data_IF_636891503908
#
_entry.id   IF_636891503908
#
_cell.length_a   1.000
_cell.length_b   1.000
_cell.length_c   1.000
_cell.angle_alpha   90.00
_cell.angle_beta   90.00
_cell.angle_gamma   90.00
#
_symmetry.space_group_name_H-M   'P 1'
#
loop_
_entity.id
_entity.type
_entity.pdbx_description
1 polymer ?
#
# COMPACT_ATOMS: atom_id res chain seq x y z
N UNK A 1 5.50 -33.75 9.18
CA UNK A 1 6.77 -34.15 8.90
C UNK A 1 6.63 -33.86 7.02
N UNK A 2 6.58 -32.74 6.52
CA UNK A 2 6.52 -32.06 4.85
C UNK A 2 7.83 -30.97 4.96
N UNK A 3 8.49 -31.12 4.20
CA UNK A 3 9.97 -30.79 4.30
C UNK A 3 9.59 -29.06 3.63
N UNK A 4 10.40 -27.73 4.48
CA UNK A 4 10.83 -26.34 3.74
C UNK A 4 10.53 -26.61 2.10
N UNK A 5 10.10 -26.04 1.54
CA UNK A 5 9.92 -25.39 0.62
C UNK A 5 8.92 -25.50 -1.04
N UNK A 6 7.60 -24.67 0.15
CA UNK A 6 6.41 -24.45 -0.91
C UNK A 6 6.44 -22.89 -1.18
N UNK A 7 6.55 -22.83 -2.66
CA UNK A 7 6.83 -21.38 -2.83
C UNK A 7 5.57 -20.54 -2.33
N UNK A 8 6.42 -19.08 -1.86
CA UNK A 8 5.59 -17.81 -1.99
C UNK A 8 4.97 -17.34 -3.47
N UNK A 9 3.55 -17.69 -3.53
CA UNK A 9 3.07 -17.17 -4.91
C UNK A 9 2.74 -15.83 -4.81
N UNK A 10 3.76 -14.97 -5.11
CA UNK A 10 3.62 -13.39 -5.44
C UNK A 10 2.39 -13.08 -6.58
N UNK A 11 1.48 -12.01 -5.72
CA UNK A 11 0.92 -11.31 -6.83
C UNK A 11 1.91 -10.90 -8.36
N UNK A 12 1.30 -11.51 -9.52
CA UNK A 12 1.57 -10.90 -10.75
C UNK A 12 2.81 -9.64 -10.48
N UNK A 13 3.89 -9.68 -10.78
CA UNK A 13 5.18 -8.63 -10.71
C UNK A 13 4.61 -7.73 -11.63
N UNK A 14 4.94 -6.66 -11.55
CA UNK A 14 5.61 -5.72 -12.31
C UNK A 14 6.58 -6.43 -13.27
N UNK A 15 5.93 -5.87 -14.61
CA UNK A 15 6.96 -6.85 -15.67
C UNK A 15 8.36 -6.98 -15.35
N UNK A 16 8.54 -5.84 -15.14
CA UNK A 16 9.99 -5.17 -14.43
C UNK A 16 10.65 -6.70 -13.59
N UNK A 17 9.91 -6.64 -12.22
CA UNK A 17 10.31 -7.44 -11.20
C UNK A 17 10.63 -9.18 -11.68
N UNK A 18 9.34 -9.49 -12.18
CA UNK A 18 9.71 -10.99 -13.48
C UNK A 18 11.32 -10.62 -13.94
N UNK A 19 11.13 -10.40 -14.68
CA UNK A 19 12.22 -10.98 -15.54
C UNK A 19 13.81 -10.48 -15.11
N UNK A 20 13.86 -9.54 -13.69
CA UNK A 20 15.08 -9.28 -13.01
C UNK A 20 14.84 -10.00 -11.97
N UNK A 21 14.12 -10.77 -11.48
CA UNK A 21 14.09 -11.32 -10.16
C UNK A 21 15.60 -12.34 -9.72
N UNK A 22 16.18 -13.16 -10.60
CA UNK A 22 17.19 -13.61 -10.05
C UNK A 22 18.39 -13.02 -10.31
N UNK A 23 18.41 -11.72 -11.00
CA UNK A 23 19.53 -11.13 -10.96
C UNK A 23 19.81 -10.21 -9.61
N UNK A 24 18.48 -9.67 -8.93
CA UNK A 24 18.78 -9.15 -7.76
C UNK A 24 18.77 -10.39 -6.08
N UNK A 25 18.14 -11.49 -6.70
CA UNK A 25 18.10 -12.10 -5.98
C UNK A 25 19.74 -12.72 -5.46
N UNK A 26 20.82 -12.68 -6.59
CA UNK A 26 21.96 -13.24 -6.46
C UNK A 26 22.52 -11.84 -6.16
N UNK A 27 22.67 -10.70 -6.63
CA UNK A 27 23.24 -9.32 -5.77
C UNK A 27 22.93 -9.40 -4.77
N UNK A 28 21.48 -9.93 -4.07
CA UNK A 28 21.33 -9.55 -2.47
C UNK A 28 21.82 -10.85 -2.08
N UNK A 29 22.45 -11.77 -2.45
CA UNK A 29 22.85 -13.12 -1.80
C UNK A 29 24.59 -12.71 -1.80
N UNK A 30 24.91 -11.83 -2.36
CA UNK A 30 26.63 -11.81 -2.98
C UNK A 30 26.63 -10.95 -1.73
N UNK A 31 25.80 -9.57 -1.44
CA UNK A 31 25.86 -8.47 -0.58
C UNK A 31 25.91 -9.10 0.66
N UNK A 32 24.52 -9.96 1.38
CA UNK A 32 24.78 -10.78 2.18
C UNK A 32 26.00 -11.52 3.05
N UNK A 33 26.58 -12.30 2.00
CA UNK A 33 27.44 -13.15 1.98
C UNK A 33 29.12 -11.98 2.86
N UNK A 34 29.03 -10.90 2.36
CA UNK A 34 30.10 -9.74 2.50
C UNK A 34 29.88 -9.10 3.63
N UNK A 35 28.56 -9.39 4.44
CA UNK A 35 28.27 -9.08 5.82
C UNK A 35 29.05 -9.77 6.85
N UNK A 36 29.26 -9.72 7.96
CA UNK A 36 30.03 -10.30 8.90
C UNK A 36 29.04 -11.53 9.73
N UNK A 37 29.09 -12.18 10.16
CA UNK A 37 28.43 -13.59 10.02
C UNK A 37 27.09 -13.03 11.47
N UNK A 38 27.67 -12.79 12.03
CA UNK A 38 26.91 -11.73 13.51
C UNK A 38 25.76 -10.86 12.61
N UNK A 39 25.83 -9.99 12.15
CA UNK A 39 25.02 -9.13 11.66
C UNK A 39 24.59 -9.51 10.45
N UNK A 40 25.12 -10.69 9.48
CA UNK A 40 23.93 -11.54 8.95
C UNK A 40 23.16 -12.15 9.33
N UNK A 41 23.23 -12.91 10.72
CA UNK A 41 22.01 -13.27 11.43
C UNK A 41 21.34 -12.66 12.18
N UNK A 42 21.62 -11.30 13.10
CA UNK A 42 20.81 -10.69 13.79
C UNK A 42 19.61 -9.99 12.62
N UNK A 43 20.17 -9.60 11.00
CA UNK A 43 19.23 -9.05 10.42
C UNK A 43 18.17 -10.43 9.76
N UNK A 44 18.91 -11.73 9.37
CA UNK A 44 17.67 -12.77 9.50
C UNK A 44 16.99 -13.15 10.05
N UNK A 45 17.11 -13.12 11.55
CA UNK A 45 16.27 -12.68 12.81
C UNK A 45 15.34 -11.83 12.35
N UNK A 46 15.78 -10.50 12.46
CA UNK A 46 14.64 -9.17 12.43
C UNK A 46 13.86 -9.57 11.39
N UNK A 47 14.11 -10.09 10.07
CA UNK A 47 13.49 -10.04 8.91
C UNK A 47 12.11 -11.72 9.20
N UNK A 48 12.87 -12.29 9.83
CA UNK A 48 11.95 -13.34 10.49
C UNK A 48 10.78 -12.68 11.05
N UNK A 49 11.18 -12.08 12.10
CA UNK A 49 10.42 -11.49 13.40
C UNK A 49 9.56 -10.48 12.63
N UNK A 50 9.93 -9.32 12.00
CA UNK A 50 9.25 -8.77 11.06
C UNK A 50 8.34 -9.04 9.80
N UNK A 51 8.87 -10.32 9.31
CA UNK A 51 7.77 -11.16 8.44
C UNK A 51 6.42 -11.53 9.54
N UNK A 52 6.63 -11.89 10.37
CA UNK A 52 5.67 -12.97 11.36
C UNK A 52 4.95 -11.62 12.20
N UNK A 53 5.39 -10.79 12.36
CA UNK A 53 4.48 -9.64 12.96
C UNK A 53 3.67 -8.83 11.96
N UNK A 54 3.71 -8.57 10.83
CA UNK A 54 3.56 -8.03 9.63
C UNK A 54 2.35 -9.04 8.67
N UNK A 55 2.59 -10.31 8.59
CA UNK A 55 2.04 -11.19 8.23
C UNK A 55 0.72 -11.31 8.84
N UNK A 56 0.27 -11.56 10.09
CA UNK A 56 -0.56 -11.15 11.15
C UNK A 56 -1.71 -10.25 10.55
N UNK A 57 -1.47 -9.09 9.58
CA UNK A 57 -2.59 -8.82 9.06
C UNK A 57 -2.75 -6.83 9.87
N UNK A 58 -1.81 -6.93 10.52
CA UNK A 58 -2.18 -5.88 11.78
C UNK A 58 -1.92 -4.73 11.00
N UNK A 59 -1.56 -4.61 10.28
CA UNK A 59 -0.70 -2.96 8.71
C UNK A 59 -0.04 -3.78 7.44
N UNK A 60 -1.43 -3.22 7.31
CA UNK A 60 -1.26 -3.80 5.58
C UNK A 60 -0.14 -2.70 4.65
N UNK A 61 -0.53 -1.32 5.65
CA UNK A 61 0.46 0.09 4.57
C UNK A 61 2.10 -0.62 5.15
N UNK A 62 2.22 -0.75 6.15
CA UNK A 62 3.71 -1.02 6.73
C UNK A 62 4.25 -2.45 5.93
N UNK A 63 2.97 -3.50 5.68
CA UNK A 63 3.37 -4.63 5.17
C UNK A 63 3.77 -4.35 3.41
N UNK A 64 2.80 -3.50 2.95
CA UNK A 64 3.23 -3.92 1.54
C UNK A 64 4.48 -2.40 1.45
N UNK A 65 4.40 -1.83 2.07
CA UNK A 65 6.47 -1.42 2.03
C UNK A 65 7.40 -2.47 1.97
N UNK A 66 7.06 -3.10 3.60
CA UNK A 66 8.03 -4.32 4.12
C UNK A 66 7.85 -5.22 2.57
N UNK A 67 7.08 -5.63 2.09
CA UNK A 67 6.72 -6.78 0.67
C UNK A 67 8.42 -5.71 -0.23
N UNK A 68 8.12 -4.76 -0.34
CA UNK A 68 8.57 -4.60 -1.66
C UNK A 68 10.15 -3.55 -1.31
N UNK A 69 10.19 -3.56 0.39
CA UNK A 69 11.59 -3.98 0.46
C UNK A 69 12.38 -4.91 0.29
N UNK A 70 11.80 -6.16 0.85
CA UNK A 70 12.22 -7.38 0.83
C UNK A 70 12.42 -7.93 -0.62
N UNK A 71 11.33 -7.43 -1.77
CA UNK A 71 11.64 -7.75 -3.24
C UNK A 71 12.45 -6.93 -3.98
N UNK A 72 13.20 -6.39 -3.42
CA UNK A 72 13.98 -4.76 -3.97
C UNK A 72 15.54 -5.57 -3.48
N UNK A 73 15.36 -6.34 -2.86
CA UNK A 73 16.45 -6.86 -2.25
C UNK A 73 17.59 -5.81 -1.28
N UNK A 74 16.33 -4.53 -0.70
CA UNK A 74 17.31 -3.91 0.42
C UNK A 74 17.78 -4.92 1.69
N UNK A 75 19.00 -4.09 1.90
CA UNK A 75 19.15 -4.31 3.29
C UNK A 75 18.35 -3.71 4.75
N UNK A 76 18.43 -2.08 4.18
CA UNK A 76 18.08 -1.68 5.00
C UNK A 76 17.08 -0.29 4.00
N UNK A 77 15.72 0.06 4.52
CA UNK A 77 14.88 0.80 4.14
C UNK A 77 14.12 2.13 4.98
N UNK A 78 14.53 2.89 5.03
CA UNK A 78 13.72 3.80 5.20
C UNK A 78 12.79 5.01 4.46
N UNK A 79 11.62 5.17 5.11
CA UNK A 79 10.37 5.96 4.42
C UNK A 79 10.40 7.45 5.05
N UNK A 80 10.76 8.49 4.49
CA UNK A 80 10.36 10.05 5.75
C UNK A 80 9.52 11.15 4.42
N UNK A 81 8.53 11.65 5.33
CA UNK A 81 7.75 12.32 5.19
C UNK A 81 8.27 13.92 5.72
N UNK A 82 8.21 15.15 4.95
CA UNK A 82 8.69 15.78 5.16
C UNK A 82 10.26 15.63 6.00
N UNK A 83 10.87 14.91 5.70
CA UNK A 83 11.79 14.71 6.46
C UNK A 83 12.04 13.93 8.16
N UNK A 84 11.03 13.88 8.51
CA UNK A 84 10.76 12.90 9.03
C UNK A 84 10.58 11.60 9.24
N UNK A 85 11.26 10.47 9.50
CA UNK A 85 11.07 8.92 9.37
C UNK A 85 9.75 8.85 9.83
N UNK A 86 9.06 7.86 8.70
CA UNK A 86 7.63 7.30 9.04
C UNK A 86 7.86 5.52 9.18
N UNK A 87 8.25 4.89 8.48
CA UNK A 87 8.66 3.54 7.98
C UNK A 87 10.18 3.23 8.00
N UNK A 88 10.84 2.13 8.92
CA UNK A 88 12.16 1.79 8.88
C UNK A 88 11.98 -0.42 8.79
N UNK A 89 12.70 -0.10 7.89
CA UNK A 89 13.04 -1.87 7.58
C UNK A 89 14.17 -2.31 7.69
N UNK A 90 14.87 -3.47 8.18
CA UNK A 90 15.87 -3.67 8.28
C UNK A 90 16.76 -3.20 9.58
N UNK A 91 17.89 -3.69 9.69
CA UNK A 91 18.62 -3.55 11.02
C UNK A 91 19.40 -1.90 11.12
N UNK A 92 19.13 -1.24 12.00
CA UNK A 92 20.17 0.14 11.90
C UNK A 92 21.78 -0.72 12.11
N UNK A 93 22.14 -0.74 11.17
CA UNK A 93 23.87 -0.53 10.78
C UNK A 93 24.53 0.43 11.89
N UNK A 94 25.10 -0.13 13.06
CA UNK A 94 25.36 0.78 13.60
C UNK A 94 26.16 2.42 13.82
N UNK A 95 26.68 2.01 12.75
CA UNK A 95 27.65 3.16 11.87
C UNK A 95 26.74 3.74 11.25
N UNK A 96 25.71 3.57 10.86
CA UNK A 96 24.45 4.67 9.78
C UNK A 96 23.87 5.80 10.62
N UNK A 97 24.25 6.69 11.14
CA UNK A 97 24.01 7.50 11.43
C UNK A 97 23.06 9.28 11.09
N UNK A 98 23.31 8.89 9.73
CA UNK A 98 22.97 9.94 8.64
C UNK A 98 22.02 9.73 8.29
N UNK A 99 21.01 10.44 9.18
CA UNK A 99 19.49 10.82 8.87
C UNK A 99 18.89 11.29 7.98
N UNK A 100 19.80 12.11 7.83
CA UNK A 100 20.01 13.60 6.93
C UNK A 100 20.33 13.26 4.94
N UNK A 101 21.40 12.56 5.49
CA UNK A 101 22.21 12.89 4.16
C UNK A 101 22.15 11.24 3.95
N UNK A 102 22.90 10.74 2.33
CA UNK A 102 23.20 9.42 2.39
C UNK A 102 24.43 9.51 2.92
N UNK A 103 24.78 8.51 3.99
CA UNK A 103 26.24 8.13 4.09
C UNK A 103 27.46 7.01 3.28
N UNK A 104 28.42 7.28 3.80
CA UNK A 104 29.08 5.80 3.09
C UNK A 104 28.32 4.53 3.45
N UNK A 105 28.40 4.01 2.64
CA UNK A 105 27.52 2.72 3.17
C UNK A 105 29.02 1.65 4.29
N UNK A 106 28.46 0.75 5.10
CA UNK A 106 28.45 0.29 6.03
C UNK A 106 29.46 -0.69 5.57
N UNK A 107 29.45 -1.46 4.53
CA UNK A 107 30.28 -2.69 4.08
C UNK A 107 30.49 -2.58 2.35
N UNK A 108 31.83 -3.50 2.20
CA UNK A 108 31.71 -3.53 0.88
C UNK A 108 30.78 -4.36 -0.16
N UNK A 109 30.91 -3.71 -1.13
CA UNK A 109 29.70 -4.30 -1.88
C UNK A 109 28.12 -3.40 -1.51
N UNK A 110 28.32 -2.89 -1.46
CA UNK A 110 26.59 -2.27 -0.69
C UNK A 110 26.52 -0.88 -1.04
N UNK A 111 25.85 -0.42 -1.71
CA UNK A 111 25.51 1.22 -1.75
C UNK A 111 24.37 2.08 -1.07
N UNK A 112 24.64 3.26 -0.42
CA UNK A 112 23.65 3.92 0.04
C UNK A 112 23.07 4.93 -1.07
N UNK A 113 21.72 4.76 -0.97
CA UNK A 113 20.73 5.17 -1.95
C UNK A 113 19.67 6.15 -1.27
N UNK A 114 19.52 7.29 -2.55
CA UNK A 114 18.57 8.21 -1.58
C UNK A 114 17.15 8.13 -3.13
N UNK A 115 16.02 8.36 -3.12
CA UNK A 115 15.36 8.97 -4.04
C UNK A 115 14.51 9.70 -3.32
N UNK A 116 13.99 11.48 -4.12
CA UNK A 116 13.89 12.28 -3.24
C UNK A 116 12.49 12.90 -4.69
N UNK A 117 11.06 12.90 -3.70
CA UNK A 117 10.39 13.95 -4.50
C UNK A 117 9.30 14.55 -4.15
N UNK A 118 9.51 15.95 -3.39
CA UNK A 118 8.59 16.76 -3.16
C UNK A 118 8.13 16.84 -1.63
N UNK A 119 7.94 15.97 -0.87
CA UNK A 119 7.33 15.65 0.03
C UNK A 119 7.56 14.28 0.74
N UNK A 120 8.10 13.54 0.11
CA UNK A 120 8.64 12.47 0.30
C UNK A 120 10.34 11.80 0.16
N UNK A 121 11.06 11.16 0.92
CA UNK A 121 12.01 10.49 0.44
C UNK A 121 12.55 8.83 0.58
N UNK A 122 12.74 8.28 0.25
CA UNK A 122 13.11 7.09 0.33
C UNK A 122 14.29 7.18 0.51
N UNK A 123 15.78 6.49 1.43
CA UNK A 123 16.97 5.98 1.89
C UNK A 123 16.88 4.84 2.01
N UNK A 124 17.71 3.86 1.39
CA UNK A 124 18.14 2.43 0.98
C UNK A 124 19.49 1.93 1.15
N UNK A 125 19.95 1.25 1.81
CA UNK A 125 20.95 0.59 1.92
C UNK A 125 21.04 -0.80 0.55
N UNK A 126 21.67 -0.68 -0.30
CA UNK A 126 21.14 -1.98 -1.73
C UNK A 126 22.40 -2.22 -1.69
N UNK A 127 22.67 -3.56 -2.59
CA UNK A 127 23.75 -4.06 -3.34
C UNK A 127 24.32 -3.16 -3.96
N UNK A 128 25.47 -3.01 -4.40
CA UNK A 128 25.99 -1.99 -5.22
C UNK A 128 25.85 -2.42 -6.45
N UNK A 129 26.28 -3.77 -7.39
CA UNK A 129 26.16 -4.34 -8.50
C UNK A 129 24.25 -3.99 -9.21
N UNK A 130 23.43 -3.93 -8.25
CA UNK A 130 21.95 -4.19 -8.31
C UNK A 130 21.53 -2.38 -7.94
N UNK A 131 22.56 -1.31 -7.64
CA UNK A 131 21.70 -0.04 -6.90
C UNK A 131 20.72 0.56 -7.93
N UNK A 132 21.76 0.39 -9.28
CA UNK A 132 20.67 1.39 -10.09
C UNK A 132 19.15 0.77 -10.79
N UNK A 133 19.07 -0.50 -10.50
CA UNK A 133 17.98 -1.43 -11.03
C UNK A 133 16.91 -1.05 -9.42
N UNK A 134 17.43 -0.96 -8.54
CA UNK A 134 16.51 -1.23 -7.14
C UNK A 134 16.37 0.57 -7.47
N UNK A 135 16.87 1.32 -7.73
CA UNK A 135 16.87 2.80 -7.95
C UNK A 135 15.59 3.20 -8.96
N UNK A 136 15.37 2.58 -9.64
CA UNK A 136 14.62 2.37 -10.91
C UNK A 136 13.54 1.90 -9.81
N UNK A 137 12.93 0.75 -9.72
CA UNK A 137 12.16 0.44 -8.79
C UNK A 137 11.34 0.94 -7.52
N UNK A 138 11.95 1.46 -6.88
CA UNK A 138 11.70 1.95 -5.63
C UNK A 138 11.40 3.53 -6.12
N UNK A 139 11.78 4.11 -7.86
CA UNK A 139 11.30 5.22 -7.84
C UNK A 139 9.93 4.83 -8.95
N UNK A 140 10.07 4.52 -9.64
CA UNK A 140 8.89 4.24 -9.98
C UNK A 140 7.49 3.41 -10.13
N UNK A 141 7.69 2.79 -9.26
CA UNK A 141 7.27 1.61 -8.58
C UNK A 141 6.20 2.29 -7.22
N UNK A 142 7.73 2.31 -6.30
CA UNK A 142 7.54 2.35 -4.49
C UNK A 142 6.93 3.77 -4.87
N UNK A 143 7.40 4.58 -4.61
CA UNK A 143 7.65 6.17 -4.53
C UNK A 143 6.08 6.57 -4.68
N UNK A 144 5.54 6.38 -6.18
CA UNK A 144 4.53 7.19 -6.28
C UNK A 144 3.53 6.36 -5.15
N UNK A 145 3.45 4.87 -4.59
CA UNK A 145 2.29 4.41 -3.96
C UNK A 145 2.67 4.99 -2.81
N UNK A 146 3.97 5.95 -2.22
CA UNK A 146 4.47 6.37 -0.74
C UNK A 146 3.41 7.77 -1.08
N UNK A 147 3.86 8.25 -2.13
CA UNK A 147 3.55 9.59 -1.88
C UNK A 147 2.26 9.25 -2.28
N UNK A 148 0.94 8.71 -2.38
CA UNK A 148 -0.33 8.56 -2.82
C UNK A 148 -1.03 8.09 -1.33
N UNK A 149 -0.07 7.14 -0.60
CA UNK A 149 -0.59 6.71 1.09
C UNK A 149 -0.09 8.20 1.43
N UNK A 150 1.04 9.35 1.49
CA UNK A 150 1.38 10.18 2.35
C UNK A 150 0.59 11.57 2.47
N UNK A 151 -0.07 11.50 0.83
CA UNK A 151 -0.64 13.05 0.27
C UNK A 151 -2.22 12.42 0.95
N UNK A 152 -2.85 10.88 0.93
CA UNK A 152 -3.59 10.51 1.86
C UNK A 152 -4.23 11.10 3.26
N UNK A 153 -2.70 11.23 3.98
CA UNK A 153 -2.44 11.42 5.42
C UNK A 153 -2.71 13.30 4.85
N UNK A 154 -1.78 13.71 4.25
CA UNK A 154 -2.39 15.34 4.65
C UNK A 154 -3.48 15.99 4.95
N UNK A 155 -4.23 15.21 4.54
CA UNK A 155 -5.74 15.64 5.00
C UNK A 155 -6.13 14.91 6.18
N UNK A 156 -5.55 13.78 6.80
CA UNK A 156 -5.62 13.44 7.95
C UNK A 156 -5.16 13.09 8.65
N UNK A 157 -5.25 13.39 10.50
CA UNK A 157 -4.06 13.41 11.61
C UNK A 157 -3.14 12.60 10.94
N UNK A 158 -2.09 12.35 11.14
CA UNK A 158 -1.10 11.07 10.69
C UNK A 158 -0.74 10.03 12.00
N UNK A 159 -1.33 10.84 13.37
CA UNK A 159 -0.94 9.59 13.84
C UNK A 159 -2.12 8.00 14.19
N UNK A 160 -2.81 8.18 13.14
CA UNK A 160 -3.70 6.96 13.24
C UNK A 160 -4.31 6.35 12.04
N UNK A 161 -3.42 6.65 10.89
CA UNK A 161 -3.54 5.54 9.87
C UNK A 161 -3.29 3.95 9.96
N UNK A 162 -2.36 3.48 10.79
CA UNK A 162 -1.92 1.81 10.88
C UNK A 162 -3.80 1.95 11.99
N UNK A 163 -3.70 2.37 12.46
CA UNK A 163 -5.29 2.24 13.37
C UNK A 163 -6.70 2.96 12.33
N UNK A 164 -6.46 3.66 11.00
CA UNK A 164 -7.92 3.47 10.46
C UNK A 164 -7.60 2.19 9.54
N UNK A 165 -6.47 1.34 9.19
CA UNK A 165 -6.52 0.39 8.38
C UNK A 165 -7.15 -0.81 9.15
N UNK A 166 -6.25 -0.98 10.86
CA UNK A 166 -6.39 -1.57 11.50
C UNK A 166 -7.91 -1.77 11.89
N UNK A 167 -8.73 -0.84 11.64
CA UNK A 167 -10.39 -0.46 12.39
C UNK A 167 -10.47 -0.82 10.71
N UNK A 168 -10.13 -0.32 9.59
CA UNK A 168 -11.33 -0.58 8.57
C UNK A 168 -10.95 -1.97 8.01
N UNK A 169 -9.69 -2.71 8.69
CA UNK A 169 -10.07 -4.41 8.42
C UNK A 169 -11.02 -5.05 9.58
N UNK A 170 -11.00 -4.72 10.61
CA UNK A 170 -11.55 -5.37 11.42
C UNK A 170 -13.00 -4.37 11.40
N UNK A 171 -13.36 -3.58 10.72
CA UNK A 171 -14.84 -2.97 10.42
C UNK A 171 -15.21 -4.15 9.41
N UNK A 172 -14.56 -4.32 8.48
CA UNK A 172 -14.81 -4.64 7.55
C UNK A 172 -15.07 -5.93 7.72
N UNK A 173 -14.30 -6.60 8.70
CA UNK A 173 -13.97 -8.07 9.00
C UNK A 173 -15.18 -8.47 9.95
N UNK A 174 -15.93 -7.22 10.66
CA UNK A 174 -17.17 -7.81 11.61
C UNK A 174 -18.40 -7.29 10.81
N UNK A 175 -18.35 -6.71 9.84
CA UNK A 175 -19.30 -6.39 9.12
C UNK A 175 -20.01 -7.46 7.98
N UNK A 176 -18.06 -8.04 7.51
CA UNK A 176 -18.84 -9.02 5.91
C UNK A 176 -19.49 -10.17 7.36
N UNK A 177 -18.56 -10.48 8.42
CA UNK A 177 -19.01 -11.73 9.50
C UNK A 177 -20.34 -11.92 9.63
N UNK A 178 -20.77 -10.44 10.37
CA UNK A 178 -22.87 -10.22 10.66
C UNK A 178 -23.56 -10.58 9.36
N UNK A 179 -22.68 -10.27 8.24
CA UNK A 179 -23.91 -10.34 6.93
C UNK A 179 -23.72 -11.84 6.81
N UNK A 180 -22.50 -12.84 6.55
CA UNK A 180 -22.48 -14.16 6.31
C UNK A 180 -23.61 -14.68 7.61
N UNK A 181 -23.11 -14.73 8.67
CA UNK A 181 -23.99 -15.66 10.04
C UNK A 181 -25.98 -15.22 9.52
N UNK A 182 -26.05 -13.79 8.46
CA UNK A 182 -27.19 -14.41 8.17
C UNK A 182 -27.55 -14.70 6.54
N UNK A 183 -26.77 -15.40 6.11
CA UNK A 183 -26.45 -15.96 4.96
C UNK A 183 -26.73 -14.81 3.47
N UNK A 184 -26.50 -13.89 4.04
CA UNK A 184 -26.12 -12.91 2.80
C UNK A 184 -24.67 -12.64 2.40
N UNK A 185 -24.18 -12.39 1.00
CA UNK A 185 -22.82 -11.87 0.26
C UNK A 185 -23.04 -10.46 0.71
N UNK A 186 -21.54 -10.16 0.84
CA UNK A 186 -21.69 -8.61 1.11
C UNK A 186 -21.03 -8.29 -0.11
N UNK A 187 -21.20 -6.96 -1.31
CA UNK A 187 -20.18 -6.66 -1.77
C UNK A 187 -19.66 -5.82 -1.36
N UNK A 188 -18.57 -5.30 -1.72
CA UNK A 188 -17.71 -3.95 -1.77
C UNK A 188 -17.19 -3.40 -2.68
N UNK A 189 -17.36 -1.98 -2.84
CA UNK A 189 -16.81 -0.79 -3.80
C UNK A 189 -16.23 -0.21 -3.85
N UNK A 190 -15.02 -0.05 -4.30
CA UNK A 190 -14.23 1.15 -4.37
C UNK A 190 -13.88 2.03 -5.07
N UNK A 191 -14.67 3.32 -4.87
CA UNK A 191 -14.93 4.43 -5.50
C UNK A 191 -13.31 5.58 -5.54
N UNK A 192 -12.67 5.26 -6.75
CA UNK A 192 -11.36 5.66 -6.60
C UNK A 192 -11.58 6.91 -7.59
N UNK A 193 -10.92 8.24 -6.88
CA UNK A 193 -11.15 9.42 -8.23
C UNK A 193 -9.41 9.66 -8.10
N UNK A 194 -9.63 10.30 -9.94
CA UNK A 194 -8.02 11.14 -9.58
C UNK A 194 -7.58 11.80 -8.92
N UNK A 195 -6.22 12.22 -8.55
CA UNK A 195 -5.47 13.03 -7.86
C UNK A 195 -6.03 14.51 -8.03
N UNK A 196 -6.42 15.06 -7.01
CA UNK A 196 -7.56 16.58 -7.07
C UNK A 196 -6.06 17.35 -7.14
N UNK A 197 -5.25 17.62 -6.94
CA UNK A 197 -3.71 18.16 -6.39
C UNK A 197 -3.44 19.04 -7.71
N UNK A 198 -4.25 18.74 -8.61
CA UNK A 198 -3.95 20.07 -10.29
C UNK A 198 -5.30 20.65 -10.07
N UNK A 199 -6.53 20.16 -9.41
CA UNK A 199 -6.76 21.64 -9.34
C UNK A 199 -7.09 22.01 -8.21
N UNK A 200 -6.30 21.94 -6.99
CA UNK A 200 -6.29 22.70 -6.00
C UNK A 200 -5.48 23.81 -6.01
N UNK A 201 -4.22 23.60 -7.58
CA UNK A 201 -3.07 24.47 -8.14
C UNK A 201 -3.97 25.28 -8.83
N UNK A 202 -4.78 24.79 -9.88
CA UNK A 202 -5.62 25.63 -10.71
C UNK A 202 -7.13 26.57 -10.54
N UNK A 203 -7.53 26.12 -9.38
CA UNK A 203 -8.77 26.69 -9.26
C UNK A 203 -8.97 26.92 -7.55
N UNK A 204 -8.18 26.08 -6.76
CA UNK A 204 -8.14 27.01 -5.30
C UNK A 204 -8.72 25.42 -4.45
N UNK A 205 -8.34 25.70 -3.20
CA UNK A 205 -8.91 24.64 -2.41
C UNK A 205 -10.30 24.98 -1.72
N UNK A 206 -10.93 25.96 -1.80
CA UNK A 206 -12.33 26.02 -1.89
C UNK A 206 -13.36 25.37 -2.71
N UNK A 207 -13.21 25.68 -3.97
CA UNK A 207 -13.39 24.58 -4.77
C UNK A 207 -13.62 23.36 -4.86
N UNK A 208 -12.19 22.88 -5.00
CA UNK A 208 -11.59 21.48 -4.90
C UNK A 208 -12.55 20.90 -3.17
N UNK A 209 -13.02 21.40 -2.45
CA UNK A 209 -14.05 20.91 -1.61
C UNK A 209 -15.22 20.68 -1.92
N UNK A 210 -15.75 21.82 -2.47
CA UNK A 210 -16.43 21.44 -3.12
C UNK A 210 -17.15 19.99 -4.01
N UNK A 211 -15.81 20.23 -4.79
CA UNK A 211 -16.02 19.00 -5.77
C UNK A 211 -16.21 17.66 -5.19
N UNK A 212 -14.92 17.68 -3.77
CA UNK A 212 -15.06 16.49 -2.76
C UNK A 212 -16.57 16.45 -2.34
N UNK A 213 -16.96 17.02 -1.77
CA UNK A 213 -18.68 17.12 -0.92
C UNK A 213 -19.29 16.47 -2.44
N UNK A 214 -19.81 17.21 -3.45
CA UNK A 214 -20.50 16.85 -4.03
C UNK A 214 -20.38 15.69 -4.86
N UNK A 215 -19.09 14.64 -5.18
CA UNK A 215 -18.86 13.91 -4.93
C UNK A 215 -19.59 12.61 -3.76
N UNK A 216 -19.29 13.11 -2.76
CA UNK A 216 -19.97 12.54 -1.72
C UNK A 216 -21.39 12.24 -1.86
N UNK A 217 -21.78 13.55 -1.73
CA UNK A 217 -23.30 13.74 -1.97
C UNK A 217 -23.80 12.38 -3.09
N UNK A 218 -23.22 12.65 -4.13
CA UNK A 218 -23.43 11.61 -5.76
C UNK A 218 -23.69 10.23 -5.16
N UNK A 219 -22.40 9.78 -4.49
CA UNK A 219 -22.45 8.66 -3.95
C UNK A 219 -23.54 8.13 -2.94
N UNK A 220 -23.84 8.70 -1.93
CA UNK A 220 -24.55 8.91 -0.76
C UNK A 220 -25.64 8.97 -1.30
N UNK A 221 -26.58 9.76 -2.46
CA UNK A 221 -27.73 10.02 -3.39
C UNK A 221 -28.26 8.54 -3.97
N UNK A 222 -27.65 7.37 -4.39
CA UNK A 222 -27.62 6.31 -4.82
C UNK A 222 -27.38 4.85 -3.88
N UNK A 223 -26.76 5.68 -2.87
CA UNK A 223 -27.08 4.53 -1.63
C UNK A 223 -28.40 3.95 -1.66
N UNK A 224 -28.75 2.35 -1.25
CA UNK A 224 -29.38 2.23 -0.71
C UNK A 224 -29.74 2.58 0.87
N UNK A 225 -31.03 2.17 1.81
CA UNK A 225 -30.93 2.23 3.24
C UNK A 225 -29.81 1.41 3.78
N UNK A 226 -29.60 0.13 3.30
CA UNK A 226 -28.96 -0.64 3.62
C UNK A 226 -27.43 -0.68 3.68
N UNK A 227 -26.76 0.53 2.52
CA UNK A 227 -25.27 0.07 1.95
C UNK A 227 -25.00 0.97 3.21
N UNK A 228 -23.55 1.24 3.22
CA UNK A 228 -22.55 1.72 4.36
C UNK A 228 -21.40 2.72 3.66
N UNK A 229 -21.61 3.65 3.37
CA UNK A 229 -20.16 4.65 3.14
C UNK A 229 -19.31 4.90 4.03
N UNK A 230 -17.80 4.36 3.71
CA UNK A 230 -16.93 4.72 4.55
C UNK A 230 -15.67 6.19 3.51
N UNK A 231 -15.43 6.79 3.62
CA UNK A 231 -14.39 7.54 3.52
C UNK A 231 -13.01 7.46 3.78
N UNK A 232 -12.39 6.93 3.16
CA UNK A 232 -10.65 6.59 3.46
C UNK A 232 -9.98 7.91 2.72
N UNK A 233 -10.59 8.38 2.11
CA UNK A 233 -9.76 10.03 1.39
C UNK A 233 -10.79 10.84 0.69
N UNK A 234 -10.58 12.25 0.48
CA UNK A 234 -11.62 12.67 -0.24
C UNK A 234 -11.73 12.05 -1.16
N UNK A 235 -10.88 11.26 -2.09
CA UNK A 235 -10.57 10.53 -3.07
C UNK A 235 -10.76 9.01 -3.54
N UNK A 236 -11.19 8.87 -2.58
CA UNK A 236 -11.69 6.95 -2.09
C UNK A 236 -12.52 6.85 -0.91
N UNK A 237 -13.26 6.24 -1.86
CA UNK A 237 -14.73 5.90 -0.80
C UNK A 237 -14.81 4.29 -0.88
N UNK A 238 -15.04 3.70 0.01
CA UNK A 238 -15.52 2.23 -0.12
C UNK A 238 -17.47 2.21 0.22
N UNK A 239 -18.03 1.69 -0.71
CA UNK A 239 -19.34 1.32 -0.22
C UNK A 239 -19.50 -0.58 0.00
N UNK A 240 -20.18 -0.13 1.66
CA UNK A 240 -20.30 -2.35 1.44
C UNK A 240 -22.17 -2.22 1.09
N UNK A 241 -22.46 -3.17 0.74
CA UNK A 241 -23.58 -3.44 0.20
C UNK A 241 -24.17 -4.76 0.80
N UNK A 242 -24.63 -5.33 1.87
CA UNK A 242 -25.50 -6.32 2.23
C UNK A 242 -26.33 -7.18 1.17
N UNK A 243 -26.43 -8.35 0.88
CA UNK A 243 -27.28 -8.94 0.04
C UNK A 243 -26.83 -9.02 -1.38
N UNK A 244 -26.95 -7.72 -2.49
CA UNK A 244 -26.62 -7.97 -3.34
C UNK A 244 -25.13 -8.31 -3.93
N UNK A 245 -25.19 -9.20 -5.14
CA UNK A 245 -23.98 -9.42 -5.79
C UNK A 245 -23.43 -8.42 -6.89
N UNK A 246 -22.22 -8.74 -6.72
CA UNK A 246 -20.96 -7.53 -7.75
C UNK A 246 -22.18 -7.05 -9.53
N UNK A 247 -22.43 -8.21 -9.98
CA UNK A 247 -23.64 -7.65 -11.05
C UNK A 247 -24.62 -7.41 -10.64
N UNK A 248 -25.44 -6.90 -9.45
CA UNK A 248 -26.31 -5.77 -9.02
C UNK A 248 -25.83 -4.42 -8.83
N UNK A 249 -24.45 -4.45 -8.46
CA UNK A 249 -24.18 -3.34 -7.68
C UNK A 249 -23.28 -2.61 -8.91
N UNK A 250 -22.90 -3.30 -9.91
CA UNK A 250 -22.12 -2.44 -11.30
C UNK A 250 -23.52 -2.43 -11.99
N UNK A 251 -24.28 -3.31 -12.49
CA UNK A 251 -25.61 -2.00 -12.81
C UNK A 251 -26.63 -0.91 -12.31
N UNK A 252 -26.27 -0.46 -10.63
CA UNK A 252 -26.99 0.36 -9.81
C UNK A 252 -25.82 1.86 -10.18
N UNK A 253 -24.42 0.93 -10.09
CA UNK A 253 -23.79 1.93 -10.07
C UNK A 253 -22.82 2.66 -11.63
N UNK A 254 -23.56 1.73 -12.88
CA UNK A 254 -23.37 2.37 -14.23
C UNK A 254 -23.72 3.96 -13.96
N UNK A 255 -25.20 4.03 -13.49
CA UNK A 255 -25.49 5.74 -13.53
C UNK A 255 -25.00 6.18 -12.66
N UNK A 256 -24.17 6.06 -11.92
CA UNK A 256 -23.20 7.10 -11.06
C UNK A 256 -22.42 7.49 -11.40
N UNK A 257 -21.64 6.49 -12.60
CA UNK A 257 -21.13 6.93 -13.85
C UNK A 257 -20.82 7.61 -14.81
N UNK A 258 -22.01 8.32 -15.48
CA UNK A 258 -22.57 9.14 -15.74
C UNK A 258 -22.87 11.06 -14.78
N UNK A 259 -23.11 10.55 -14.15
CA UNK A 259 -23.21 11.84 -12.83
C UNK A 259 -22.26 12.15 -12.41
N UNK A 260 -20.85 11.16 -12.28
CA UNK A 260 -19.88 11.65 -11.77
C UNK A 260 -18.80 12.72 -13.18
N UNK A 261 -18.93 11.63 -14.10
CA UNK A 261 -18.18 12.13 -15.05
C UNK A 261 -18.34 13.82 -15.31
N UNK A 262 -19.61 13.73 -15.47
CA UNK A 262 -20.26 15.22 -15.59
C UNK A 262 -19.26 16.34 -14.52
N UNK A 263 -18.76 15.63 -13.39
CA UNK A 263 -17.65 16.91 -12.77
C UNK A 263 -16.41 16.75 -13.82
N UNK A 264 -16.21 16.23 -15.06
CA UNK A 264 -14.90 16.17 -15.64
C UNK A 264 -13.76 15.15 -14.76
N UNK A 265 -14.05 14.22 -13.91
CA UNK A 265 -13.22 13.54 -13.06
C UNK A 265 -12.71 12.21 -13.70
N UNK A 266 -11.69 12.03 -13.58
CA UNK A 266 -11.18 10.46 -14.60
C UNK A 266 -11.29 9.82 -12.68
N UNK A 267 -11.84 8.62 -13.37
CA UNK A 267 -12.23 7.59 -11.79
C UNK A 267 -12.37 6.04 -11.90
N UNK A 268 -12.34 5.54 -11.55
CA UNK A 268 -12.47 3.41 -11.16
C UNK A 268 -13.26 3.35 -9.87
N UNK A 269 -14.13 2.47 -10.42
CA UNK A 269 -14.85 1.26 -9.35
C UNK A 269 -14.20 0.28 -9.18
N UNK A 270 -13.69 -0.26 -8.06
CA UNK A 270 -12.76 -1.42 -8.48
C UNK A 270 -14.51 -2.50 -7.00
N UNK A 271 -14.75 -3.40 -7.67
CA UNK A 271 -15.99 -4.08 -6.84
C UNK A 271 -15.40 -5.94 -6.23
N UNK A 272 -15.77 -6.22 -5.56
CA UNK A 272 -15.64 -7.67 -4.94
C UNK A 272 -16.47 -8.15 -4.03
N UNK A 273 -17.16 -9.35 -4.19
CA UNK A 273 -18.02 -9.87 -3.59
C UNK A 273 -17.51 -11.06 -2.83
N UNK A 274 -18.18 -11.18 -1.40
CA UNK A 274 -17.65 -11.91 -0.52
C UNK A 274 -19.01 -12.65 -0.07
N UNK A 275 -19.01 -14.10 -0.31
CA UNK A 275 -20.13 -14.98 0.29
C UNK A 275 -20.12 -16.22 0.82
N UNK A 276 -18.61 -16.40 1.61
CA UNK A 276 -18.43 -17.71 1.77
C UNK A 276 -17.62 -17.37 3.28
N UNK A 277 -17.95 -18.05 4.22
CA UNK A 277 -17.06 -17.54 5.53
C UNK A 277 -15.61 -17.37 5.74
N UNK A 278 -15.06 -18.36 4.22
CA UNK A 278 -13.44 -18.66 4.10
C UNK A 278 -12.97 -17.57 3.40
N UNK A 279 -12.57 -16.62 3.82
CA UNK A 279 -12.00 -15.15 3.58
C UNK A 279 -10.58 -14.74 3.93
N UNK A 280 -10.16 -13.83 3.30
CA UNK A 280 -9.05 -13.42 3.98
C UNK A 280 -9.25 -11.30 3.31
N UNK A 281 -9.14 -10.45 4.87
CA UNK A 281 -9.50 -9.07 3.95
C UNK A 281 -8.14 -8.69 3.24
N UNK A 282 -7.14 -8.94 3.12
CA UNK A 282 -5.89 -8.78 2.41
C UNK A 282 -6.23 -9.40 1.07
N UNK A 283 -6.94 -10.30 0.62
CA UNK A 283 -7.26 -10.75 -0.89
C UNK A 283 -8.47 -9.53 -1.03
N UNK A 284 -9.19 -9.14 -0.46
CA UNK A 284 -10.44 -7.99 -0.55
C UNK A 284 -9.50 -6.66 -0.78
N UNK A 285 -8.94 -6.19 0.03
CA UNK A 285 -7.98 -4.97 -0.18
C UNK A 285 -7.52 -4.64 -1.57
N UNK A 286 -6.99 -6.38 -2.21
CA UNK A 286 -6.01 -6.32 -3.10
C UNK A 286 -6.97 -6.33 -4.68
N UNK A 287 -8.04 -6.42 -4.38
CA UNK A 287 -9.42 -6.48 -5.33
C UNK A 287 -9.66 -5.14 -5.54
N UNK A 288 -9.45 -4.62 -4.24
CA UNK A 288 -10.38 -2.87 -4.08
C UNK A 288 -9.19 -1.84 -4.69
N UNK A 289 -7.98 -2.33 -5.22
CA UNK A 289 -6.82 -1.78 -4.88
C UNK A 289 -6.51 -0.84 -4.15
N UNK A 290 -6.21 -1.27 -3.12
CA UNK A 290 -6.20 -0.37 -1.45
C UNK A 290 -4.91 -1.13 -0.70
#
# INVERSE_FOLDING_TARGET
MSQPGTELVFPEPTSILAERQSQLEQAWKEALNSIPENHRRDYLELVHATTRRLSDGNDPGEWLYYQNFLRSGCLQAMILHHRKPVYYFGIPLKEWKYWDEPGPAPFEGLESIRINRKEASIQAVVPSKSSHLIRHLLAGELMPVIIRILRADAGRNPENWIDSVQDLSAYLGSRIKRALEKAQPVTISHFLFQDLTRYIEEVGEFWTLEIIEEIRKTIKSNLKKRDTLVSLTPVSHLVLSSGPREEQIQERFHHIYFEIRSLILDYSIHTTTVDSPDYRIADILEKLKL
#
